data_IF_386371708498
#
_entry.id   IF_386371708498
#
_cell.length_a   1.000
_cell.length_b   1.000
_cell.length_c   1.000
_cell.angle_alpha   90.00
_cell.angle_beta   90.00
_cell.angle_gamma   90.00
#
_symmetry.space_group_name_H-M   'P 1'
#
loop_
_entity.id
_entity.type
_entity.pdbx_description
1 polymer ?
#
# COMPACT_ATOMS: atom_id res chain seq x y z
N UNK A 1 -20.85 15.24 14.22
CA UNK A 1 -21.07 14.59 13.10
C UNK A 1 -19.80 14.28 12.27
N UNK A 2 -19.21 14.01 13.23
CA UNK A 2 -17.52 13.72 12.58
C UNK A 2 -17.34 11.78 12.36
N UNK A 3 -18.31 11.61 13.00
CA UNK A 3 -17.80 9.81 12.96
C UNK A 3 -17.74 8.75 11.47
N UNK A 4 -18.76 9.45 10.34
CA UNK A 4 -18.73 8.54 9.64
C UNK A 4 -17.09 8.95 8.82
N UNK A 5 -16.74 10.26 8.97
CA UNK A 5 -15.54 10.35 8.47
C UNK A 5 -14.40 9.91 8.87
N UNK A 6 -14.18 10.20 10.41
CA UNK A 6 -13.51 8.82 11.41
C UNK A 6 -13.59 7.57 10.84
N UNK A 7 -14.39 7.07 10.32
CA UNK A 7 -14.91 5.56 10.14
C UNK A 7 -14.19 5.71 8.61
N UNK A 8 -14.16 6.29 7.54
CA UNK A 8 -13.48 6.16 6.50
C UNK A 8 -12.35 6.61 6.07
N UNK A 9 -11.99 7.37 6.80
CA UNK A 9 -10.35 7.53 7.26
C UNK A 9 -9.41 6.17 7.60
N UNK A 10 -9.86 5.34 8.67
CA UNK A 10 -9.65 4.49 9.26
C UNK A 10 -9.93 3.36 8.68
N UNK A 11 -10.81 2.94 7.51
CA UNK A 11 -11.03 2.50 6.50
C UNK A 11 -9.63 2.31 5.22
N UNK A 12 -9.19 3.83 4.93
CA UNK A 12 -8.46 3.77 3.88
C UNK A 12 -6.94 3.47 4.67
N UNK A 13 -6.75 3.73 5.82
CA UNK A 13 -6.10 3.29 6.98
C UNK A 13 -5.48 2.10 6.81
N UNK A 14 -6.08 0.97 6.87
CA UNK A 14 -6.02 -0.63 6.82
C UNK A 14 -6.01 -0.95 5.49
N UNK A 15 -6.54 -0.32 4.68
CA UNK A 15 -6.65 -1.14 3.18
C UNK A 15 -5.73 -0.51 2.69
N UNK A 16 -5.15 0.80 2.93
CA UNK A 16 -3.66 1.81 1.86
C UNK A 16 -2.04 0.74 2.98
N UNK A 17 -2.66 0.24 4.04
CA UNK A 17 -1.73 -0.48 5.01
C UNK A 17 -1.39 -1.83 4.19
N UNK A 18 -2.67 -2.97 4.30
CA UNK A 18 -2.60 -3.71 3.91
C UNK A 18 -2.37 -4.27 2.48
N UNK A 19 -2.81 -3.28 1.48
CA UNK A 19 -2.65 -3.88 0.19
C UNK A 19 -1.20 -2.88 -0.19
N UNK A 20 -0.56 -1.95 0.58
CA UNK A 20 0.53 -1.29 0.26
C UNK A 20 1.35 -2.78 0.73
N UNK A 21 1.28 -2.92 1.85
CA UNK A 21 2.53 -4.12 2.20
C UNK A 21 2.62 -5.81 1.53
N UNK A 22 1.48 -5.99 0.83
CA UNK A 22 1.39 -6.60 -0.17
C UNK A 22 2.11 -6.57 -1.04
N UNK A 23 1.81 -5.26 -1.94
CA UNK A 23 2.27 -5.25 -3.03
C UNK A 23 3.99 -4.68 -3.47
N UNK A 24 3.74 -4.34 -1.79
CA UNK A 24 5.38 -4.06 -1.89
C UNK A 24 6.64 -4.71 -1.55
N UNK A 25 6.03 -6.46 -0.51
CA UNK A 25 6.55 -7.56 -0.14
C UNK A 25 6.80 -8.30 -1.60
N UNK A 26 5.40 -8.19 -2.66
CA UNK A 26 5.13 -8.89 -3.85
C UNK A 26 6.42 -8.41 -4.94
N UNK A 27 6.05 -7.13 -4.75
CA UNK A 27 7.36 -6.45 -5.87
C UNK A 27 8.78 -6.66 -5.43
N UNK A 28 8.93 -6.77 -4.05
CA UNK A 28 10.89 -7.26 -4.15
C UNK A 28 10.74 -8.36 -3.85
N UNK A 29 9.61 -9.54 -3.76
CA UNK A 29 9.96 -10.46 -4.07
C UNK A 29 10.38 -10.95 -5.55
N UNK A 30 9.35 -10.00 -6.67
CA UNK A 30 9.72 -10.44 -8.58
C UNK A 30 11.09 -9.65 -8.84
N UNK A 31 11.47 -8.54 -7.82
CA UNK A 31 12.68 -7.85 -7.67
C UNK A 31 13.62 -8.78 -7.95
N UNK A 32 13.33 -9.64 -6.69
CA UNK A 32 14.49 -10.57 -6.52
C UNK A 32 14.76 -12.28 -7.31
N UNK A 33 13.75 -12.53 -8.67
CA UNK A 33 13.49 -13.61 -9.02
C UNK A 33 13.04 -14.60 -7.99
N UNK A 34 12.36 -14.31 -6.67
CA UNK A 34 12.28 -15.38 -5.55
C UNK A 34 10.72 -15.74 -5.89
N UNK A 35 10.14 -15.73 -7.00
CA UNK A 35 8.94 -16.13 -7.23
C UNK A 35 8.79 -17.44 -8.29
N UNK A 36 9.84 -18.15 -8.48
CA UNK A 36 10.22 -18.98 -10.04
C UNK A 36 9.52 -18.43 -11.00
N UNK A 37 9.12 -17.47 -11.37
CA UNK A 37 8.41 -17.12 -12.81
C UNK A 37 10.06 -16.78 -13.72
N UNK A 38 11.24 -16.82 -13.89
CA UNK A 38 11.96 -16.69 -14.34
C UNK A 38 12.21 -15.43 -15.27
N UNK A 39 12.77 -14.89 -16.06
CA UNK A 39 13.04 -13.88 -16.68
C UNK A 39 11.50 -12.96 -17.55
N UNK A 40 10.05 -14.48 -17.38
CA UNK A 40 9.07 -13.49 -17.97
C UNK A 40 8.45 -11.94 -17.27
N UNK A 41 9.38 -11.70 -16.04
CA UNK A 41 8.99 -10.34 -15.04
C UNK A 41 10.40 -9.59 -15.47
N UNK A 42 10.42 -8.54 -15.95
CA UNK A 42 11.28 -7.52 -16.11
C UNK A 42 11.65 -6.98 -14.94
N UNK A 43 12.74 -6.58 -14.28
CA UNK A 43 12.86 -5.40 -13.44
C UNK A 43 12.10 -4.31 -13.39
N UNK A 44 12.13 -3.46 -14.40
CA UNK A 44 11.04 -2.60 -14.73
C UNK A 44 9.52 -2.45 -13.64
N UNK A 45 9.19 -3.68 -14.39
CA UNK A 45 7.72 -4.46 -14.12
C UNK A 45 7.70 -4.15 -12.32
N UNK A 46 8.93 -5.30 -11.93
CA UNK A 46 8.96 -5.29 -10.57
C UNK A 46 8.95 -3.90 -9.48
N UNK A 47 9.52 -2.66 -10.24
CA UNK A 47 9.81 -1.56 -9.43
C UNK A 47 8.37 -0.93 -9.87
N UNK A 48 7.89 -1.14 -10.75
CA UNK A 48 6.20 -0.72 -11.08
C UNK A 48 5.36 -1.39 -9.69
N UNK A 49 5.64 -2.57 -9.20
CA UNK A 49 4.61 -2.73 -8.07
C UNK A 49 4.87 -2.66 -7.14
N UNK A 50 6.39 -2.35 -6.61
CA UNK A 50 7.13 -1.94 -5.41
C UNK A 50 6.66 -0.20 -5.35
N UNK A 51 6.97 0.58 -6.84
CA UNK A 51 6.16 1.91 -6.47
C UNK A 51 4.57 1.88 -5.83
N UNK A 52 4.01 0.97 -6.65
CA UNK A 52 2.52 1.15 -6.38
C UNK A 52 2.16 0.80 -5.16
N UNK A 53 2.60 -0.20 -4.31
CA UNK A 53 2.45 -0.98 -2.96
C UNK A 53 3.22 0.63 -2.63
N UNK A 54 3.96 1.15 -2.49
CA UNK A 54 4.56 2.53 -1.97
C UNK A 54 3.52 3.74 -1.75
N UNK A 55 2.61 4.33 -2.93
CA UNK A 55 1.95 5.03 -2.97
C UNK A 55 0.76 4.38 -2.00
N UNK A 56 0.52 3.24 -2.26
CA UNK A 56 -0.98 2.66 -1.25
C UNK A 56 -0.47 2.81 -0.19
N UNK A 57 1.10 3.01 0.36
CA UNK A 57 1.66 3.16 1.94
C UNK A 57 1.38 4.63 2.64
N UNK A 58 1.40 5.22 1.20
CA UNK A 58 1.07 6.22 1.54
C UNK A 58 -0.40 6.80 1.78
N UNK A 59 -1.04 6.60 0.78
CA UNK A 59 -2.29 6.62 1.14
C UNK A 59 -3.05 6.56 2.45
N UNK A 60 -2.91 5.25 2.70
CA UNK A 60 -3.03 4.62 3.96
C UNK A 60 -2.08 5.42 5.09
N UNK A 61 -1.01 6.12 5.32
CA UNK A 61 -0.21 7.23 6.27
C UNK A 61 -1.30 8.38 6.04
N UNK A 62 -1.94 8.43 5.01
CA UNK A 62 -2.99 9.78 4.76
C UNK A 62 -4.08 9.74 5.35
N UNK A 63 -4.96 8.43 4.87
CA UNK A 63 -5.76 8.12 5.66
C UNK A 63 -5.83 8.06 7.03
N UNK A 64 -4.75 7.81 8.05
CA UNK A 64 -4.53 7.73 9.09
C UNK A 64 -4.27 9.25 9.98
N UNK A 65 -3.31 10.32 9.34
CA UNK A 65 -3.77 11.38 9.74
C UNK A 65 -4.96 12.02 9.29
N UNK A 66 -6.01 11.66 8.66
CA UNK A 66 -7.40 12.24 8.54
C UNK A 66 -7.61 11.68 9.84
N UNK A 67 -8.00 9.86 10.29
CA UNK A 67 -8.33 9.97 11.15
C UNK A 67 -7.77 10.57 12.67
N UNK A 68 -6.72 10.81 13.36
CA UNK A 68 -6.19 12.00 14.19
C UNK A 68 -6.97 12.80 14.19
N UNK A 69 -7.45 13.44 12.75
CA UNK A 69 -7.87 15.05 12.64
C UNK A 69 -9.22 15.32 12.93
N UNK A 70 -9.99 14.06 12.95
CA UNK A 70 -11.62 13.65 13.23
C UNK A 70 -12.00 12.87 14.22
N UNK A 71 -10.88 12.43 14.44
CA UNK A 71 -11.03 11.58 16.17
C UNK A 71 -11.17 12.18 17.53
N UNK A 72 -9.92 13.46 17.13
CA UNK A 72 -9.67 14.17 18.31
C UNK A 72 -10.24 16.06 17.98
#
# INVERSE_FOLDING_TARGET
>A
MQQPLGLASLGLTLVGAVVGYVLTMLGITLYFNLNGLGDAITTVDSFIVIATGVVCLVAGYAGWRGFMTFAY
#
